data_IF_122471690759
#
_entry.id   IF_122471690759
#
_cell.length_a   1.000
_cell.length_b   1.000
_cell.length_c   1.000
_cell.angle_alpha   90.00
_cell.angle_beta   90.00
_cell.angle_gamma   90.00
#
_symmetry.space_group_name_H-M   'P 1'
#
loop_
_entity.id
_entity.type
_entity.pdbx_description
1 polymer ?
#
# COMPACT_ATOMS: atom_id res chain seq x y z
N UNK A 1 -12.25 -4.52 -20.46
CA UNK A 1 -12.23 -3.03 -20.50
C UNK A 1 -13.07 -3.13 -19.00
N UNK A 2 -12.08 -2.36 -18.60
CA UNK A 2 -13.22 -1.82 -16.82
C UNK A 2 -14.10 -0.88 -17.59
N UNK A 3 -14.97 -0.95 -16.61
CA UNK A 3 -16.31 -0.19 -16.89
C UNK A 3 -16.35 1.40 -16.47
N UNK A 4 -17.23 2.29 -16.37
CA UNK A 4 -16.43 3.31 -15.60
C UNK A 4 -16.67 3.31 -14.32
N UNK A 5 -15.41 4.06 -13.91
CA UNK A 5 -15.60 4.21 -12.24
C UNK A 5 -16.87 4.11 -11.73
N UNK A 6 -17.28 3.32 -11.22
CA UNK A 6 -18.15 3.74 -9.82
C UNK A 6 -18.06 4.69 -8.66
N UNK A 7 -18.94 5.90 -8.57
CA UNK A 7 -19.07 6.44 -8.12
C UNK A 7 -18.73 6.27 -6.18
N UNK A 8 -17.99 6.94 -5.57
CA UNK A 8 -17.50 6.39 -4.60
C UNK A 8 -19.29 6.27 -3.50
N UNK A 9 -19.66 7.48 -3.77
CA UNK A 9 -21.28 7.51 -3.00
C UNK A 9 -22.03 7.06 -3.84
N UNK A 10 -21.94 6.27 -4.96
CA UNK A 10 -23.26 5.03 -5.05
C UNK A 10 -22.87 3.69 -4.21
N UNK A 11 -21.16 3.37 -4.87
CA UNK A 11 -20.70 2.56 -4.33
C UNK A 11 -21.07 2.55 -2.51
N UNK A 12 -20.62 3.25 -2.42
CA UNK A 12 -21.16 3.34 -0.44
C UNK A 12 -22.98 3.03 -0.31
N UNK A 13 -23.84 3.52 -1.34
CA UNK A 13 -24.98 3.28 -1.02
C UNK A 13 -25.07 1.61 -1.44
N UNK A 14 -25.02 0.86 -1.84
CA UNK A 14 -24.52 -0.21 -2.45
C UNK A 14 -23.95 -1.71 -1.21
N UNK A 15 -23.33 -0.98 -0.63
CA UNK A 15 -22.26 -2.01 0.45
C UNK A 15 -23.23 -2.87 1.42
N UNK A 16 -24.36 -2.39 1.16
CA UNK A 16 -24.76 -2.97 2.77
C UNK A 16 -25.30 -4.77 2.14
N UNK A 17 -25.87 -4.52 0.94
CA UNK A 17 -26.18 -5.45 -0.19
C UNK A 17 -24.99 -6.18 -0.50
N UNK A 18 -24.27 -5.66 -0.95
CA UNK A 18 -22.81 -6.83 -1.13
C UNK A 18 -22.59 -7.50 0.34
N UNK A 19 -22.21 -6.48 1.74
CA UNK A 19 -22.07 -7.69 2.47
C UNK A 19 -22.79 -8.35 2.64
N UNK A 20 -24.23 -8.75 2.45
CA UNK A 20 -25.21 -9.39 2.80
C UNK A 20 -25.17 -10.49 1.55
N UNK A 21 -24.46 -10.47 0.50
CA UNK A 21 -24.36 -11.29 -0.51
C UNK A 21 -23.36 -11.90 -0.11
N UNK A 22 -22.37 -11.59 0.17
CA UNK A 22 -20.62 -12.20 0.40
C UNK A 22 -21.44 -13.05 1.69
N UNK A 23 -22.26 -12.83 2.77
CA UNK A 23 -22.35 -13.50 3.90
C UNK A 23 -23.30 -15.09 3.74
N UNK A 24 -23.73 -14.86 2.72
CA UNK A 24 -24.97 -15.38 2.10
C UNK A 24 -24.15 -16.60 1.60
N UNK A 25 -23.11 -16.36 0.32
CA UNK A 25 -22.34 -17.33 -0.21
C UNK A 25 -21.23 -17.81 0.37
N UNK A 26 -21.06 -17.17 1.28
CA UNK A 26 -19.36 -17.91 2.33
C UNK A 26 -20.09 -18.42 3.43
N UNK A 27 -21.36 -18.19 3.93
CA UNK A 27 -22.05 -18.43 5.07
C UNK A 27 -21.40 -17.90 6.51
N UNK A 28 -20.88 -16.32 6.44
CA UNK A 28 -20.41 -15.83 7.20
C UNK A 28 -21.08 -15.30 8.34
N UNK A 29 -20.60 -15.59 9.36
CA UNK A 29 -21.42 -14.71 10.69
C UNK A 29 -20.64 -12.81 10.81
N UNK A 30 -21.18 -12.11 10.20
CA UNK A 30 -20.42 -10.95 10.39
C UNK A 30 -21.18 -10.65 11.62
N UNK A 31 -19.57 -9.50 11.76
CA UNK A 31 -19.57 -8.41 13.32
C UNK A 31 -19.77 -7.12 12.86
N UNK A 32 -19.00 -6.71 13.83
CA UNK A 32 -18.75 -5.31 13.98
C UNK A 32 -17.89 -4.66 12.96
N UNK A 33 -17.96 -3.87 12.32
CA UNK A 33 -17.01 -3.11 11.31
C UNK A 33 -15.66 -2.33 11.93
N UNK A 34 -14.61 -2.52 11.60
CA UNK A 34 -13.31 -1.56 11.85
C UNK A 34 -14.21 0.13 12.10
N UNK A 35 -13.10 0.95 12.07
CA UNK A 35 -13.03 2.29 11.90
C UNK A 35 -13.25 2.26 10.26
N UNK A 36 -14.21 3.01 9.85
CA UNK A 36 -13.73 3.04 7.86
C UNK A 36 -12.82 3.70 7.34
N UNK A 37 -12.16 3.16 6.77
CA UNK A 37 -10.76 3.87 6.04
C UNK A 37 -11.52 4.51 4.58
N UNK A 38 -10.67 5.09 3.89
CA UNK A 38 -11.06 6.38 2.92
C UNK A 38 -12.14 5.50 1.67
N UNK A 39 -11.32 4.23 1.40
CA UNK A 39 -11.82 3.62 -0.06
C UNK A 39 -12.43 2.23 0.28
N UNK A 40 -12.48 0.99 1.30
CA UNK A 40 -12.79 0.31 1.91
C UNK A 40 -13.80 0.19 3.03
N UNK A 41 -14.81 -0.70 3.05
CA UNK A 41 -15.48 -1.31 3.98
C UNK A 41 -15.64 -3.01 4.57
N UNK A 42 -14.65 -2.67 5.78
CA UNK A 42 -14.01 -3.44 6.18
C UNK A 42 -14.71 -4.07 7.61
N UNK A 43 -15.47 -5.57 7.68
CA UNK A 43 -16.31 -6.05 9.01
C UNK A 43 -15.01 -7.26 9.17
N UNK A 44 -15.20 -7.51 10.71
CA UNK A 44 -15.34 -8.58 11.45
C UNK A 44 -15.97 -9.67 10.87
N UNK A 45 -15.62 -10.85 10.72
CA UNK A 45 -16.28 -12.05 10.11
C UNK A 45 -16.11 -13.05 11.11
N UNK A 46 -16.92 -14.41 10.64
CA UNK A 46 -16.53 -15.45 11.25
C UNK A 46 -17.09 -16.78 10.19
N UNK A 47 -15.76 -17.57 10.37
CA UNK A 47 -16.44 -18.51 8.60
C UNK A 47 -17.04 -19.77 9.59
N UNK A 48 -17.55 -20.51 9.32
CA UNK A 48 -18.52 -21.49 9.16
C UNK A 48 -18.31 -22.34 10.25
N UNK A 49 -17.11 -22.71 10.78
CA UNK A 49 -16.34 -23.35 11.69
C UNK A 49 -15.93 -22.79 12.67
N UNK A 50 -15.89 -21.71 12.84
CA UNK A 50 -15.88 -20.37 14.13
C UNK A 50 -14.15 -19.77 13.93
N UNK A 51 -13.44 -20.04 12.63
CA UNK A 51 -11.95 -19.16 12.12
C UNK A 51 -12.49 -18.09 12.28
N UNK A 52 -12.02 -16.99 12.84
CA UNK A 52 -12.22 -15.57 12.56
C UNK A 52 -11.44 -14.93 11.53
N UNK A 53 -12.27 -14.36 11.09
CA UNK A 53 -11.83 -13.50 9.57
C UNK A 53 -12.25 -12.49 9.07
N UNK A 54 -11.90 -11.29 8.29
CA UNK A 54 -12.18 -10.11 8.18
C UNK A 54 -12.78 -10.29 7.04
N UNK A 55 -14.23 -10.06 6.44
CA UNK A 55 -14.85 -8.91 5.05
C UNK A 55 -14.31 -7.80 4.62
N UNK A 56 -13.70 -7.69 3.67
CA UNK A 56 -13.55 -6.39 3.14
C UNK A 56 -13.55 -6.47 1.78
N UNK A 57 -14.24 -5.08 1.43
CA UNK A 57 -15.31 -4.61 0.43
C UNK A 57 -14.45 -3.58 0.01
N UNK A 58 -13.98 -3.20 -0.78
CA UNK A 58 -13.16 -2.15 -1.70
C UNK A 58 -14.27 -1.60 -2.95
N UNK A 59 -14.16 -0.25 -2.34
CA UNK A 59 -14.48 0.42 -3.94
C UNK A 59 -14.12 0.25 -4.91
N UNK A 60 -14.21 0.05 -6.19
CA UNK A 60 -13.96 -0.60 -7.31
C UNK A 60 -12.67 0.88 -7.82
N UNK A 61 -11.22 0.88 -7.61
CA UNK A 61 -10.76 1.85 -8.41
C UNK A 61 -8.96 1.23 -8.83
N UNK A 62 -8.27 1.96 -9.49
CA UNK A 62 -6.53 1.25 -9.86
C UNK A 62 -6.41 0.46 -8.89
N UNK A 63 -5.99 1.15 -7.37
CA UNK A 63 -5.24 0.61 -6.60
C UNK A 63 -5.77 -0.97 -6.25
N UNK A 64 -7.09 -0.83 -5.92
CA UNK A 64 -7.46 -2.25 -5.31
C UNK A 64 -7.82 -3.03 -6.54
N UNK A 65 -7.45 -3.14 -7.82
CA UNK A 65 -7.40 -4.17 -9.26
C UNK A 65 -7.06 -5.43 -8.48
N UNK A 66 -5.74 -5.29 -8.30
CA UNK A 66 -4.99 -6.65 -7.94
C UNK A 66 -4.65 -7.33 -6.54
N UNK A 67 -5.14 -5.92 -5.40
CA UNK A 67 -5.14 -6.74 -4.45
C UNK A 67 -5.10 -7.69 -3.92
N UNK A 68 -5.88 -8.91 -4.23
CA UNK A 68 -6.27 -10.45 -4.17
C UNK A 68 -5.18 -11.47 -4.74
N UNK A 69 -5.02 -10.35 -6.16
CA UNK A 69 -3.78 -11.27 -6.65
C UNK A 69 -2.05 -11.10 -5.76
N UNK A 70 -1.73 -10.45 -5.30
CA UNK A 70 -0.82 -9.98 -4.49
C UNK A 70 -1.10 -10.84 -3.31
N UNK A 71 -1.59 -10.65 -2.67
CA UNK A 71 -1.93 -11.66 -1.41
C UNK A 71 -1.74 -13.52 -1.64
N UNK A 72 -2.78 -13.59 -3.02
CA UNK A 72 -2.73 -15.03 -3.48
C UNK A 72 -0.63 -15.13 -3.24
N UNK A 73 -0.12 -14.39 -4.15
CA UNK A 73 1.14 -14.58 -4.63
C UNK A 73 2.28 -14.89 -3.24
N UNK A 74 1.87 -14.11 -2.56
CA UNK A 74 2.35 -14.14 -0.99
C UNK A 74 1.99 -15.25 -0.15
N UNK A 75 0.70 -15.91 -0.40
CA UNK A 75 0.07 -16.94 0.39
C UNK A 75 0.36 -16.93 1.83
N UNK A 76 0.15 -15.94 2.76
CA UNK A 76 0.52 -15.78 4.07
C UNK A 76 2.11 -15.35 4.73
N UNK A 77 3.40 -15.38 3.68
CA UNK A 77 4.27 -14.97 4.11
C UNK A 77 4.43 -14.05 3.91
N UNK A 78 4.61 -13.21 5.03
CA UNK A 78 4.64 -11.67 5.47
C UNK A 78 3.72 -10.98 5.64
N UNK A 79 2.35 -11.25 4.85
CA UNK A 79 1.19 -11.06 4.81
C UNK A 79 0.21 -11.78 5.03
N UNK A 80 -1.27 -11.03 5.09
CA UNK A 80 -2.11 -11.40 5.99
C UNK A 80 -2.37 -12.87 4.72
N UNK A 81 -3.44 -14.09 5.37
CA UNK A 81 -3.75 -14.87 4.00
C UNK A 81 -5.09 -14.12 3.50
N UNK A 82 -5.47 -14.76 2.33
CA UNK A 82 -6.81 -14.61 1.82
C UNK A 82 -6.95 -16.15 1.61
N UNK A 83 -8.56 -16.31 2.10
CA UNK A 83 -9.52 -17.37 2.26
C UNK A 83 -10.32 -17.47 1.46
N UNK A 84 -11.08 -16.48 0.42
CA UNK A 84 -11.88 -16.41 -0.61
C UNK A 84 -11.82 -14.99 -1.08
N UNK A 85 -12.17 -14.57 -2.38
CA UNK A 85 -12.28 -13.80 -3.18
C UNK A 85 -13.59 -13.55 -4.11
N UNK A 86 -13.92 -12.59 -4.53
CA UNK A 86 -15.19 -12.15 -5.29
C UNK A 86 -14.81 -10.70 -6.44
N UNK A 87 -14.44 -10.99 -7.37
CA UNK A 87 -13.33 -10.07 -8.22
C UNK A 87 -14.27 -9.05 -8.78
N UNK A 88 -16.05 -9.39 -9.26
CA UNK A 88 -16.72 -9.01 -9.68
C UNK A 88 -17.38 -7.61 -8.56
N UNK A 89 -17.07 -8.29 -6.88
CA UNK A 89 -17.87 -7.51 -6.16
C UNK A 89 -16.46 -6.59 -5.48
N UNK A 90 -15.55 -6.95 -5.43
CA UNK A 90 -14.00 -6.34 -5.06
C UNK A 90 -14.15 -6.65 -3.61
N UNK A 91 -14.91 -8.25 -3.39
CA UNK A 91 -14.89 -8.60 -1.85
C UNK A 91 -13.37 -9.54 -1.81
N UNK A 92 -13.09 -9.72 -0.50
CA UNK A 92 -12.09 -10.31 0.03
C UNK A 92 -12.06 -11.32 1.21
N UNK A 93 -11.92 -12.21 1.51
CA UNK A 93 -12.06 -12.85 2.85
C UNK A 93 -11.18 -13.39 3.19
N UNK A 94 -10.65 -12.26 4.37
CA UNK A 94 -8.98 -12.74 4.72
C UNK A 94 -8.61 -12.61 6.23
N UNK A 95 -7.71 -13.21 6.50
CA UNK A 95 -7.15 -13.63 7.41
C UNK A 95 -7.48 -12.68 8.86
N UNK A 96 -8.15 -12.76 10.16
CA UNK A 96 -8.17 -11.85 11.08
C UNK A 96 -6.78 -11.88 12.22
N UNK A 97 -5.77 -10.64 12.29
CA UNK A 97 -4.93 -10.78 13.00
C UNK A 97 -5.73 -10.46 14.15
N UNK A 98 -4.88 -11.07 14.95
CA UNK A 98 -5.20 -11.10 16.87
C UNK A 98 -4.03 -10.69 17.47
N UNK A 99 -3.60 -10.20 18.08
CA UNK A 99 -4.83 -9.33 18.41
C UNK A 99 -5.49 -8.09 17.67
N UNK A 100 -4.50 -8.28 16.66
CA UNK A 100 -4.30 -6.72 15.18
C UNK A 100 -4.47 -5.42 15.93
N UNK A 101 -3.14 -4.88 16.65
CA UNK A 101 -2.92 -3.84 16.85
C UNK A 101 -1.46 -3.56 16.16
N UNK A 102 -1.47 -1.92 15.66
CA UNK A 102 -0.85 -1.59 14.47
C UNK A 102 1.08 -1.81 14.67
N UNK A 103 1.76 -1.95 13.96
CA UNK A 103 3.22 -2.02 14.19
C UNK A 103 3.46 -0.47 14.98
N UNK A 104 2.64 0.36 13.94
CA UNK A 104 3.13 2.00 14.37
C UNK A 104 2.85 2.26 15.59
N UNK A 105 2.07 1.50 16.55
CA UNK A 105 1.76 1.60 17.93
C UNK A 105 2.31 0.77 18.83
N UNK A 106 3.20 -0.17 18.83
CA UNK A 106 3.78 -1.20 19.40
C UNK A 106 4.68 -0.73 20.24
N UNK A 107 5.69 0.35 19.99
CA UNK A 107 6.92 0.75 20.41
C UNK A 107 8.21 -0.31 20.32
N UNK A 108 7.98 -1.53 18.97
CA UNK A 108 8.75 -1.96 18.73
C UNK A 108 9.87 -1.45 17.66
N UNK A 109 10.94 -1.91 17.38
CA UNK A 109 11.47 -1.19 16.18
C UNK A 109 11.16 -1.15 14.68
N UNK A 110 10.26 -0.21 15.04
CA UNK A 110 9.22 -0.66 13.46
C UNK A 110 9.68 -0.72 12.31
N UNK A 111 10.75 0.51 11.85
CA UNK A 111 11.83 0.06 10.95
C UNK A 111 12.38 -1.27 10.74
N UNK A 112 13.18 -1.82 11.94
CA UNK A 112 13.65 -2.75 12.00
C UNK A 112 12.87 -4.02 11.21
N UNK A 113 11.39 -4.40 11.83
CA UNK A 113 10.59 -5.29 11.48
C UNK A 113 10.11 -4.81 9.71
N UNK A 114 9.81 -3.87 9.86
CA UNK A 114 9.61 -3.11 7.95
C UNK A 114 10.97 -3.71 6.95
N UNK A 115 11.98 -3.60 7.14
CA UNK A 115 13.29 -4.26 6.94
C UNK A 115 13.16 -5.82 6.85
N UNK A 116 13.14 -6.36 7.98
CA UNK A 116 12.31 -8.01 7.88
C UNK A 116 11.35 -8.11 6.47
N UNK A 117 10.45 -7.46 6.81
CA UNK A 117 8.80 -7.80 5.92
C UNK A 117 9.34 -7.62 4.45
N UNK A 118 10.15 -6.63 3.97
CA UNK A 118 9.99 -6.27 2.50
C UNK A 118 10.45 -7.47 1.63
N UNK A 119 11.69 -7.87 2.08
CA UNK A 119 12.13 -9.19 1.36
C UNK A 119 11.30 -10.30 1.11
N UNK A 120 10.35 -10.86 2.22
CA UNK A 120 9.40 -11.74 2.05
C UNK A 120 8.61 -11.17 0.96
N UNK A 121 8.16 -9.95 0.80
CA UNK A 121 7.44 -9.46 -0.12
C UNK A 121 7.74 -9.56 -1.43
N UNK A 122 9.16 -9.36 -1.69
CA UNK A 122 9.50 -9.07 -3.17
C UNK A 122 9.78 -10.83 -3.49
N UNK A 123 7.92 -11.07 -4.44
CA UNK A 123 8.51 -11.94 -4.73
C UNK A 123 7.99 -11.90 -6.61
N UNK A 124 8.47 -12.86 -7.56
CA UNK A 124 8.17 -12.13 -9.26
C UNK A 124 6.99 -11.19 -9.39
N UNK A 125 7.17 -9.97 -10.09
CA UNK A 125 6.26 -9.35 -10.38
C UNK A 125 5.21 -9.70 -11.52
N UNK A 126 5.70 -10.71 -12.05
CA UNK A 126 5.14 -10.85 -13.19
C UNK A 126 3.50 -11.58 -13.25
N UNK A 127 2.63 -10.59 -14.03
CA UNK A 127 1.56 -10.70 -13.67
C UNK A 127 0.74 -9.37 -13.30
N UNK A 128 1.44 -8.76 -12.41
CA UNK A 128 1.17 -7.63 -12.20
C UNK A 128 1.29 -6.29 -12.43
N UNK A 129 0.41 -4.87 -12.56
CA UNK A 129 0.88 -3.89 -13.43
C UNK A 129 1.83 -3.38 -12.97
N UNK A 130 2.80 -2.86 -14.34
CA UNK A 130 3.94 -2.69 -14.01
C UNK A 130 4.17 -1.19 -13.57
N UNK A 131 5.39 -0.33 -12.49
CA UNK A 131 5.27 1.09 -12.52
C UNK A 131 5.24 1.66 -13.62
N UNK A 132 5.77 1.69 -14.72
CA UNK A 132 5.95 2.27 -15.77
C UNK A 132 4.79 2.68 -16.35
N UNK A 133 3.76 1.67 -16.02
CA UNK A 133 2.29 2.09 -16.82
C UNK A 133 1.86 3.20 -15.60
N UNK A 134 2.09 2.60 -14.08
CA UNK A 134 1.61 3.61 -13.07
C UNK A 134 2.13 5.30 -13.07
N UNK A 135 3.61 5.24 -13.86
CA UNK A 135 4.23 6.37 -13.37
C UNK A 135 3.78 7.18 -15.08
N UNK A 136 3.14 6.55 -15.87
CA UNK A 136 2.48 7.49 -17.26
C UNK A 136 1.01 7.69 -16.68
N UNK A 137 0.22 7.29 -15.76
CA UNK A 137 -0.87 7.74 -15.25
C UNK A 137 -0.47 8.77 -14.26
N UNK A 138 -0.02 8.77 -13.48
CA UNK A 138 0.75 9.92 -12.58
C UNK A 138 1.21 11.34 -13.38
N UNK A 139 1.87 10.85 -14.57
CA UNK A 139 2.26 11.90 -15.12
C UNK A 139 0.98 12.74 -16.09
N UNK A 140 -0.04 12.03 -16.54
CA UNK A 140 -1.35 12.33 -17.00
C UNK A 140 -2.52 13.25 -15.67
N UNK A 141 -2.27 12.55 -14.93
CA UNK A 141 -3.24 13.08 -13.98
C UNK A 141 -3.15 13.22 -12.50
N UNK A 142 -1.77 13.01 -12.14
CA UNK A 142 -1.92 13.35 -10.35
C UNK A 142 -0.83 14.28 -10.50
N UNK A 143 0.51 14.39 -11.54
CA UNK A 143 1.34 15.67 -11.48
C UNK A 143 0.72 17.10 -11.71
N UNK A 144 -0.22 16.90 -12.78
CA UNK A 144 -0.96 18.02 -13.38
C UNK A 144 -1.45 18.91 -12.15
N UNK A 145 -2.09 18.14 -11.44
CA UNK A 145 -3.03 18.85 -9.75
C UNK A 145 -1.74 19.14 -8.55
N UNK A 146 -0.72 19.17 -8.80
CA UNK A 146 0.80 19.53 -8.00
C UNK A 146 1.07 20.92 -8.14
N UNK A 147 0.99 21.87 -7.51
CA UNK A 147 0.95 23.54 -7.36
C UNK A 147 2.16 23.41 -7.15
N UNK A 148 3.14 22.99 -6.35
CA UNK A 148 4.56 23.26 -6.62
C UNK A 148 5.35 22.95 -7.89
N UNK A 149 5.41 23.63 -8.26
CA UNK A 149 5.99 23.07 -10.04
C UNK A 149 7.53 22.73 -9.76
N UNK A 150 8.11 23.04 -8.58
CA UNK A 150 9.60 22.82 -8.45
C UNK A 150 9.74 20.97 -8.04
N UNK A 151 8.59 20.97 -7.02
CA UNK A 151 8.88 19.42 -7.18
C UNK A 151 8.10 18.70 -8.25
N UNK A 152 7.08 18.56 -9.05
CA UNK A 152 6.37 18.58 -10.15
C UNK A 152 7.94 18.31 -11.18
N UNK A 153 8.40 19.14 -11.35
CA UNK A 153 9.71 19.30 -12.26
C UNK A 153 10.91 18.44 -11.35
N UNK A 154 10.78 18.15 -10.32
CA UNK A 154 11.67 16.92 -9.84
C UNK A 154 11.27 15.48 -10.29
N UNK A 155 10.06 15.56 -10.35
CA UNK A 155 9.22 14.00 -9.82
C UNK A 155 9.58 13.58 -11.46
N UNK A 156 9.24 14.80 -12.33
CA UNK A 156 9.25 14.46 -13.45
C UNK A 156 10.01 13.76 -14.26
N UNK A 157 11.34 14.40 -13.75
CA UNK A 157 13.08 14.22 -14.20
C UNK A 157 13.09 13.17 -13.57
N UNK A 158 12.85 12.52 -12.03
CA UNK A 158 13.00 11.48 -11.81
C UNK A 158 12.37 10.04 -12.28
N UNK A 159 11.38 10.15 -12.80
CA UNK A 159 10.56 9.66 -14.24
C UNK A 159 11.37 9.07 -15.16
N UNK A 160 11.69 10.06 -15.97
CA UNK A 160 12.50 10.35 -17.27
C UNK A 160 13.81 9.14 -17.12
N UNK A 161 14.39 9.33 -16.07
CA UNK A 161 15.80 8.57 -15.42
C UNK A 161 15.29 7.26 -15.12
N UNK A 162 14.57 7.30 -14.00
CA UNK A 162 14.02 6.20 -13.66
C UNK A 162 13.86 4.68 -14.34
N UNK A 163 12.57 5.88 -14.98
CA UNK A 163 11.69 4.46 -15.47
C UNK A 163 12.33 3.32 -16.18
N UNK A 164 12.79 4.14 -17.56
CA UNK A 164 13.62 3.45 -18.30
C UNK A 164 14.95 2.58 -18.03
N UNK A 165 15.75 3.07 -16.98
CA UNK A 165 16.45 2.28 -16.40
C UNK A 165 16.35 1.18 -14.65
N UNK A 166 14.90 0.73 -15.03
CA UNK A 166 14.69 0.07 -13.56
C UNK A 166 15.76 -1.47 -13.91
N UNK A 167 15.68 -1.90 -12.73
CA UNK A 167 16.82 -2.97 -12.27
C UNK A 167 15.50 -4.07 -12.07
N UNK A 168 15.96 -5.88 -11.54
CA UNK A 168 15.26 -6.68 -11.85
C UNK A 168 13.44 -6.03 -11.11
N UNK A 169 12.26 -6.16 -11.30
CA UNK A 169 11.42 -5.84 -11.06
C UNK A 169 10.58 -7.40 -10.47
N UNK A 170 10.28 -6.94 -9.35
CA UNK A 170 9.31 -7.28 -8.02
C UNK A 170 7.84 -7.28 -7.79
N UNK A 171 7.21 -7.92 -7.17
CA UNK A 171 5.90 -7.86 -6.47
C UNK A 171 6.38 -6.99 -5.11
N UNK A 172 6.07 -5.35 -5.45
CA UNK A 172 5.96 -4.61 -4.14
C UNK A 172 4.69 -4.22 -3.42
N UNK A 173 4.61 -3.76 -2.17
CA UNK A 173 3.23 -3.66 -1.78
C UNK A 173 2.93 -2.09 -2.24
N UNK A 174 3.44 -1.42 -2.27
CA UNK A 174 3.18 0.51 -2.70
C UNK A 174 3.05 1.29 -1.36
N UNK A 175 1.94 0.58 -0.56
CA UNK A 175 1.83 1.16 0.70
C UNK A 175 2.47 0.74 2.18
N UNK A 176 3.69 -0.06 2.56
CA UNK A 176 4.25 -0.61 3.45
C UNK A 176 4.26 0.52 4.11
N UNK A 177 3.90 0.69 5.27
CA UNK A 177 4.48 1.51 6.44
C UNK A 177 3.71 0.63 7.32
N UNK A 178 4.02 1.36 9.17
CA UNK A 178 3.48 0.59 10.18
C UNK A 178 2.06 0.54 10.33
N UNK A 179 1.38 1.74 10.02
CA UNK A 179 -0.42 1.46 10.17
C UNK A 179 -0.72 0.34 8.92
N UNK A 180 -0.04 -0.25 8.42
CA UNK A 180 -0.26 -1.08 7.38
C UNK A 180 0.73 -2.50 7.84
N UNK A 181 0.96 -2.49 9.17
CA UNK A 181 1.22 -4.29 9.52
C UNK A 181 0.46 -4.18 11.05
N UNK A 182 0.09 -5.64 11.01
CA UNK A 182 -0.38 -5.86 11.73
C UNK A 182 0.08 -6.84 13.20
N UNK A 183 0.23 -6.61 14.48
CA UNK A 183 0.39 -8.32 15.10
C UNK A 183 -0.73 -9.09 15.27
N UNK A 184 -0.32 -10.55 15.08
CA UNK A 184 -0.97 -11.70 14.58
C UNK A 184 -0.57 -12.52 15.38
N UNK A 185 -1.37 -13.91 15.62
CA UNK A 185 -0.84 -15.00 16.28
C UNK A 185 0.04 -15.98 15.59
N UNK A 186 -0.77 -16.08 14.26
CA UNK A 186 0.35 -16.75 13.32
C UNK A 186 1.72 -16.40 13.00
N UNK A 187 2.14 -15.24 13.40
CA UNK A 187 3.41 -14.96 13.17
C UNK A 187 3.20 -13.32 13.63
N UNK A 188 4.76 -12.73 14.12
CA UNK A 188 4.33 -11.50 15.13
C UNK A 188 3.87 -10.40 14.49
N UNK A 189 4.33 -10.27 13.53
CA UNK A 189 3.65 -9.09 12.60
C UNK A 189 3.11 -9.34 10.16
N UNK A 190 2.29 -9.43 10.34
CA UNK A 190 1.81 -9.33 8.90
C UNK A 190 1.06 -8.32 8.19
N UNK A 191 1.75 -7.90 7.28
CA UNK A 191 1.27 -6.61 6.11
C UNK A 191 -0.37 -7.04 6.09
N UNK A 192 -0.64 -5.68 5.34
CA UNK A 192 -2.61 -5.75 4.87
C UNK A 192 -2.63 -4.76 3.94
N UNK A 193 -3.78 -4.71 2.98
CA UNK A 193 -3.82 -3.56 2.48
C UNK A 193 -2.94 -3.16 1.52
N UNK A 194 -2.21 -3.96 0.41
CA UNK A 194 -1.87 -3.89 -0.58
C UNK A 194 -2.21 -3.35 -1.79
N UNK A 195 -1.58 -2.29 -2.32
CA UNK A 195 -1.82 -1.64 -3.84
C UNK A 195 -0.74 -2.46 -4.93
N UNK A 196 -0.47 -3.20 -5.29
CA UNK A 196 0.47 -3.74 -5.99
C UNK A 196 0.91 -3.61 -7.02
N UNK A 197 2.13 -3.62 -7.42
CA UNK A 197 2.72 -3.67 -8.48
C UNK A 197 3.85 -4.17 -8.94
N UNK A 198 4.27 -3.99 -10.18
CA UNK A 198 5.91 -4.45 -10.26
C UNK A 198 6.62 -3.81 -10.13
N UNK A 199 7.43 -3.61 -10.06
CA UNK A 199 8.95 -2.22 -9.62
C UNK A 199 10.33 -2.91 -9.37
N UNK A 200 10.98 -2.69 -9.32
CA UNK A 200 12.43 -2.43 -8.32
C UNK A 200 12.00 -1.97 -7.60
N UNK A 201 13.21 -2.82 -6.51
CA UNK A 201 13.14 -2.78 -5.21
C UNK A 201 13.26 -1.32 -4.47
N UNK A 202 13.67 -0.58 -4.70
CA UNK A 202 14.18 0.66 -4.51
C UNK A 202 12.75 1.32 -4.21
N UNK A 203 12.01 1.23 -5.34
CA UNK A 203 10.45 1.88 -5.23
C UNK A 203 9.86 1.71 -4.09
N UNK A 204 9.95 0.47 -3.52
CA UNK A 204 9.05 0.02 -2.50
C UNK A 204 9.26 0.17 -0.80
N UNK A 205 10.06 1.19 -0.75
CA UNK A 205 10.68 1.54 0.77
C UNK A 205 9.74 3.52 0.68
N UNK A 206 9.34 4.24 -0.48
CA UNK A 206 9.12 5.21 -0.62
C UNK A 206 8.16 5.48 0.69
N UNK A 207 6.75 4.68 1.08
CA UNK A 207 6.13 5.02 2.01
C UNK A 207 6.70 4.88 3.31
N UNK A 208 7.64 4.29 3.25
CA UNK A 208 8.26 4.07 4.68
C UNK A 208 9.33 5.59 5.11
N UNK A 209 9.73 6.12 4.08
CA UNK A 209 10.09 7.03 3.84
C UNK A 209 9.84 8.21 4.43
N UNK A 210 8.85 8.36 3.68
CA UNK A 210 7.95 9.32 3.79
C UNK A 210 7.35 9.12 4.83
N UNK A 211 6.61 8.12 5.80
CA UNK A 211 5.80 8.01 7.12
C UNK A 211 6.39 8.87 8.25
N UNK A 212 5.39 9.58 8.38
CA UNK A 212 5.57 10.45 9.79
C UNK A 212 5.38 10.18 10.81
N UNK A 213 4.30 8.51 10.88
CA UNK A 213 4.67 8.12 12.34
C UNK A 213 5.63 7.41 12.73
N UNK A 214 6.99 7.61 11.89
CA UNK A 214 8.12 7.14 12.43
C UNK A 214 9.33 7.78 12.81
N UNK A 215 8.32 9.15 13.25
CA UNK A 215 9.13 10.30 13.69
C UNK A 215 9.46 11.27 12.51
N UNK A 216 9.12 12.99 12.71
CA UNK A 216 9.00 14.20 11.54
C UNK A 216 10.41 14.52 11.62
N UNK A 217 10.19 15.48 10.79
CA UNK A 217 11.16 16.21 10.17
C UNK A 217 12.42 15.84 9.39
N UNK A 218 13.16 16.50 8.77
CA UNK A 218 14.14 16.36 7.94
C UNK A 218 15.50 15.01 8.28
N UNK A 219 15.90 15.24 9.25
CA UNK A 219 17.07 14.06 10.12
C UNK A 219 16.42 12.63 10.01
N UNK A 220 14.70 12.91 10.04
CA UNK A 220 14.02 11.21 10.92
C UNK A 220 13.80 10.58 9.55
N UNK A 221 13.43 11.66 8.33
CA UNK A 221 13.16 11.66 6.92
C UNK A 221 14.68 10.64 6.37
N UNK A 222 15.51 11.48 6.44
CA UNK A 222 16.52 10.85 5.93
C UNK A 222 17.56 9.73 6.52
N UNK A 223 17.28 9.73 7.69
CA UNK A 223 17.74 8.41 8.94
C UNK A 223 16.96 7.50 8.23
N UNK A 224 15.74 7.38 8.17
CA UNK A 224 14.85 6.05 7.49
C UNK A 224 15.45 5.85 6.08
N UNK A 225 15.57 6.63 5.06
CA UNK A 225 16.28 6.29 3.70
C UNK A 225 17.19 5.67 3.99
N UNK A 226 18.66 6.23 4.60
CA UNK A 226 19.87 5.83 4.75
C UNK A 226 19.77 4.66 5.64
N UNK A 227 19.06 4.22 6.50
CA UNK A 227 19.00 3.09 7.03
C UNK A 227 18.38 1.81 5.91
N UNK A 228 17.38 1.86 5.63
CA UNK A 228 16.42 1.41 4.49
C UNK A 228 17.67 1.00 3.16
N UNK A 229 18.00 1.75 3.22
CA UNK A 229 18.78 1.45 1.77
C UNK A 229 20.57 0.70 2.41
N UNK A 230 20.92 0.83 3.55
CA UNK A 230 22.19 0.43 3.78
C UNK A 230 21.66 -1.30 4.15
N UNK A 231 20.39 -1.32 5.07
CA UNK A 231 20.29 -2.60 5.34
C UNK A 231 19.78 -3.38 4.37
N UNK A 232 19.23 -3.12 3.51
CA UNK A 232 18.56 -3.87 2.38
C UNK A 232 19.39 -3.97 1.06
N UNK A 233 20.48 -3.62 1.08
CA UNK A 233 21.36 -2.86 -0.09
C UNK A 233 20.74 -2.24 -1.32
N UNK A 234 20.07 -1.31 -1.18
CA UNK A 234 19.85 -0.56 -2.77
C UNK A 234 20.72 0.41 -2.30
N UNK A 235 20.17 0.72 -3.99
CA UNK A 235 20.76 2.00 -4.41
C UNK A 235 19.96 3.37 -3.87
N UNK A 236 20.64 4.59 -3.08
CA UNK A 236 20.11 5.18 -2.38
C UNK A 236 19.95 6.41 -3.31
N UNK A 237 20.20 6.89 -4.49
CA UNK A 237 20.02 7.80 -4.93
C UNK A 237 18.66 7.26 -6.02
N UNK A 238 18.45 6.20 -6.36
CA UNK A 238 17.34 5.62 -7.00
C UNK A 238 15.82 5.68 -5.65
N UNK A 239 16.36 5.20 -4.56
CA UNK A 239 15.01 5.02 -3.62
C UNK A 239 14.98 6.62 -3.10
N UNK A 240 16.08 7.74 -3.30
CA UNK A 240 15.62 8.86 -2.85
C UNK A 240 14.88 9.54 -4.11
N UNK A 241 15.18 9.11 -5.43
CA UNK A 241 14.23 9.26 -6.46
C UNK A 241 13.07 8.73 -6.39
N UNK A 242 12.60 7.82 -6.12
CA UNK A 242 11.43 7.16 -6.42
C UNK A 242 10.57 7.68 -4.79
N UNK A 243 11.03 7.77 -3.94
CA UNK A 243 10.19 8.84 -2.58
C UNK A 243 9.85 9.95 -3.41
N UNK A 244 10.41 10.49 -3.94
CA UNK A 244 10.13 12.15 -4.50
C UNK A 244 8.73 11.89 -5.66
N UNK A 245 9.33 10.75 -6.32
CA UNK A 245 7.93 10.13 -7.25
C UNK A 245 6.55 10.01 -6.84
N UNK A 246 6.71 9.34 -5.24
CA UNK A 246 5.23 9.00 -5.32
C UNK A 246 5.16 9.64 -4.43
N UNK A 247 5.82 10.07 -3.39
CA UNK A 247 5.15 11.56 -2.51
C UNK A 247 4.57 12.55 -3.47
N UNK A 248 4.74 12.87 -5.03
CA UNK A 248 4.35 13.79 -5.34
C UNK A 248 3.02 13.44 -6.07
N UNK A 249 3.18 12.27 -6.16
CA UNK A 249 1.97 11.55 -6.85
C UNK A 249 0.59 11.06 -6.22
N UNK A 250 0.99 10.92 -4.85
CA UNK A 250 0.02 10.50 -3.78
C UNK A 250 -0.16 11.94 -3.34
N UNK A 251 0.56 13.26 -3.67
CA UNK A 251 0.08 14.41 -2.51
C UNK A 251 -1.37 14.82 -3.53
N UNK A 252 -1.96 14.39 -4.39
CA UNK A 252 -3.22 15.05 -5.79
C UNK A 252 -3.91 14.69 -4.62
N UNK A 253 -4.33 14.24 -3.28
CA UNK A 253 -5.79 13.94 -2.71
C UNK A 253 -5.77 13.70 -2.00
N UNK A 254 -5.14 13.71 -0.65
CA UNK A 254 -5.12 13.69 0.83
C UNK A 254 -4.72 14.28 1.62
N UNK A 255 -5.48 14.34 2.89
CA UNK A 255 -5.53 15.20 3.82
C UNK A 255 -3.81 15.92 4.48
N UNK A 256 -3.08 14.81 3.68
CA UNK A 256 -1.39 15.06 4.62
C UNK A 256 -0.63 16.01 3.47
N UNK A 257 -1.28 16.67 2.65
CA UNK A 257 -0.59 16.95 1.54
C UNK A 257 0.66 18.01 1.72
N UNK A 258 0.80 18.08 3.30
CA UNK A 258 1.39 19.46 3.31
C UNK A 258 2.79 19.04 3.78
N UNK A 259 2.46 17.92 4.94
CA UNK A 259 3.67 17.48 5.43
C UNK A 259 4.41 16.40 4.50
N UNK A 260 3.87 15.42 3.55
CA UNK A 260 4.34 14.44 2.81
C UNK A 260 5.32 15.63 1.18
N UNK A 261 4.85 17.04 1.26
CA UNK A 261 5.28 17.33 0.09
C UNK A 261 6.75 18.25 0.69
N UNK A 262 6.90 18.38 2.26
CA UNK A 262 7.66 18.94 3.18
C UNK A 262 8.94 18.08 3.20
N UNK A 263 8.42 16.21 3.43
CA UNK A 263 9.89 15.16 3.15
C UNK A 263 10.00 15.91 1.55
N UNK A 264 9.36 15.58 0.56
CA UNK A 264 9.79 15.59 -0.48
C UNK A 264 10.94 17.21 -1.30
N UNK A 265 10.52 17.70 -0.06
CA UNK A 265 11.08 19.43 -0.31
C UNK A 265 12.82 18.78 0.50
N UNK A 266 12.69 18.06 1.18
CA UNK A 266 13.92 18.01 2.36
C UNK A 266 15.11 16.95 1.40
N UNK A 267 13.81 15.71 0.31
CA UNK A 267 14.90 14.38 -0.14
C UNK A 267 15.37 15.32 -1.16
N UNK A 268 14.70 16.34 -2.01
CA UNK A 268 15.52 17.17 -3.05
C UNK A 268 16.89 18.46 -2.79
N UNK A 269 16.43 18.71 -1.71
CA UNK A 269 17.92 19.41 -1.14
C UNK A 269 18.81 18.58 -1.13
N UNK A 270 18.80 16.67 -0.70
CA UNK A 270 19.71 15.87 -0.33
C UNK A 270 20.36 15.26 -1.64
N UNK A 271 19.39 15.66 -2.54
CA UNK A 271 19.46 14.68 -4.02
C UNK A 271 21.02 15.34 -4.73
#
# INVERSE_FOLDING_TARGET
MAGPPVELSHWRATVHDLVADCAEEWGLRIGEPYVPGAAGHVLRAELPDGTPAVLKLNWPHREAEQEADALERWDGDGAVRLYARDDERYALLLERCEPGSFLAASGDDTLGVLVELLPRLWKSGEGFRPLAEEAEFWRGSEFPQVRDTRLRDAATRHLEELVPTQGQQVLVHQDLHGENVLAAKRERWLAIDPKPLSAEREFSIAPIVRSTELGEGKREALRRLDRLTAELGLDRQRALGWTIVQTVAWSGGSDYIEEHLEIAHWLLEDA
#
